data_IF_556120181022
#
_entry.id   IF_556120181022
#
_cell.length_a   1.000
_cell.length_b   1.000
_cell.length_c   1.000
_cell.angle_alpha   90.00
_cell.angle_beta   90.00
_cell.angle_gamma   90.00
#
_symmetry.space_group_name_H-M   'P 1'
#
loop_
_entity.id
_entity.type
_entity.pdbx_description
1 polymer ?
#
# COMPACT_ATOMS: atom_id res chain seq x y z
N UNK A 1 -46.49 -98.12 7.58
CA UNK A 1 -45.98 -96.47 8.59
C UNK A 1 -44.44 -96.37 8.33
N UNK A 2 -44.05 -95.90 7.39
CA UNK A 2 -42.80 -94.62 7.57
C UNK A 2 -43.25 -93.56 6.44
N UNK A 3 -42.98 -92.32 7.60
CA UNK A 3 -42.82 -91.08 7.17
C UNK A 3 -41.63 -90.88 6.59
N UNK A 4 -41.27 -90.35 5.69
CA UNK A 4 -40.26 -89.55 5.27
C UNK A 4 -40.13 -87.95 5.47
N UNK A 5 -39.24 -87.56 5.92
CA UNK A 5 -39.47 -86.34 6.17
C UNK A 5 -38.27 -85.16 5.28
N UNK A 6 -37.85 -84.35 4.70
CA UNK A 6 -37.94 -83.49 4.12
C UNK A 6 -36.32 -82.85 4.31
N UNK A 7 -35.52 -82.95 3.00
CA UNK A 7 -35.06 -81.67 3.54
C UNK A 7 -34.30 -81.13 1.55
N UNK A 8 -35.25 -79.63 1.46
CA UNK A 8 -34.71 -78.73 0.51
C UNK A 8 -33.34 -78.60 0.56
N UNK A 9 -32.48 -78.30 -0.34
CA UNK A 9 -31.43 -77.17 -0.41
C UNK A 9 -31.78 -76.53 -1.97
N UNK A 10 -32.33 -75.60 -1.96
CA UNK A 10 -32.50 -74.36 -3.37
C UNK A 10 -30.70 -73.94 -3.51
N UNK A 11 -30.23 -74.15 -4.38
CA UNK A 11 -28.64 -73.50 -4.32
C UNK A 11 -29.36 -71.69 -4.92
N UNK A 12 -28.53 -71.34 -3.53
CA UNK A 12 -28.38 -70.10 -3.26
C UNK A 12 -27.67 -69.65 -4.65
N UNK A 13 -28.02 -68.42 -5.64
CA UNK A 13 -27.54 -67.89 -6.66
C UNK A 13 -25.99 -66.85 -5.66
N UNK A 14 -24.78 -66.62 -5.75
CA UNK A 14 -24.07 -65.84 -5.43
C UNK A 14 -24.11 -64.44 -6.34
N UNK A 15 -25.21 -63.53 -5.72
CA UNK A 15 -25.11 -62.27 -6.14
C UNK A 15 -23.77 -61.57 -5.95
N UNK A 16 -22.73 -61.11 -6.96
CA UNK A 16 -22.25 -60.24 -6.43
C UNK A 16 -22.33 -58.47 -6.20
N UNK A 17 -22.56 -58.58 -5.44
CA UNK A 17 -23.05 -56.85 -4.99
C UNK A 17 -21.46 -56.27 -5.23
N UNK A 18 -21.28 -55.38 -6.09
CA UNK A 18 -20.44 -54.09 -6.59
C UNK A 18 -20.75 -53.28 -5.81
N UNK A 19 -19.79 -53.39 -4.77
CA UNK A 19 -19.79 -52.43 -4.08
C UNK A 19 -19.94 -50.69 -4.34
N UNK A 20 -20.78 -50.02 -4.81
CA UNK A 20 -20.53 -48.61 -5.06
C UNK A 20 -20.04 -48.23 -4.10
N UNK A 21 -18.45 -47.99 -4.36
CA UNK A 21 -17.47 -46.75 -3.41
C UNK A 21 -18.60 -45.51 -3.82
N UNK A 22 -19.36 -45.05 -3.04
CA UNK A 22 -19.60 -43.79 -3.17
C UNK A 22 -18.35 -42.48 -2.67
N UNK A 23 -17.90 -42.52 -3.39
CA UNK A 23 -16.60 -41.45 -3.92
C UNK A 23 -17.50 -39.99 -3.92
N UNK A 24 -17.85 -39.40 -2.82
CA UNK A 24 -18.70 -38.11 -2.87
C UNK A 24 -17.09 -37.14 -3.81
N UNK A 25 -17.95 -36.65 -4.74
CA UNK A 25 -16.80 -35.60 -5.59
C UNK A 25 -15.94 -34.41 -4.66
N UNK A 26 -14.86 -34.45 -4.11
CA UNK A 26 -14.30 -33.69 -3.38
C UNK A 26 -14.77 -32.29 -3.85
N UNK A 27 -15.79 -31.49 -3.37
CA UNK A 27 -16.17 -29.78 -3.93
C UNK A 27 -14.61 -29.30 -3.67
N UNK A 28 -14.72 -28.70 -5.13
CA UNK A 28 -13.13 -27.75 -4.70
C UNK A 28 -13.89 -26.52 -4.51
N UNK A 29 -13.24 -25.96 -3.65
CA UNK A 29 -13.71 -24.79 -2.93
C UNK A 29 -12.90 -23.31 -3.83
N UNK A 30 -13.98 -22.41 -3.85
CA UNK A 30 -13.11 -21.23 -5.03
C UNK A 30 -12.53 -20.35 -3.29
N UNK A 31 -11.20 -20.08 -3.51
CA UNK A 31 -10.61 -19.33 -2.63
C UNK A 31 -9.77 -18.42 -3.34
N UNK A 32 -10.37 -17.01 -3.93
CA UNK A 32 -9.56 -15.85 -4.18
C UNK A 32 -9.58 -14.96 -3.45
N UNK A 33 -8.71 -13.67 -4.34
CA UNK A 33 -8.62 -12.17 -3.96
C UNK A 33 -9.45 -11.59 -4.82
N UNK A 34 -10.59 -10.27 -3.97
CA UNK A 34 -11.72 -9.65 -4.67
C UNK A 34 -10.47 -8.26 -4.33
N UNK A 35 -9.93 -7.53 -4.09
CA UNK A 35 -8.88 -6.87 -4.04
C UNK A 35 -7.19 -7.22 -3.32
N UNK A 36 -6.74 -6.75 -4.49
CA UNK A 36 -4.56 -6.70 -3.61
C UNK A 36 -4.57 -5.98 -3.53
N UNK A 37 -3.35 -5.50 -2.75
CA UNK A 37 -2.64 -4.39 -2.54
C UNK A 37 -1.82 -3.90 -3.91
N UNK A 38 -1.45 -3.02 -3.89
CA UNK A 38 -1.15 -2.02 -4.81
C UNK A 38 0.55 -1.74 -4.17
N UNK A 39 1.50 -1.68 -5.42
CA UNK A 39 2.47 -0.43 -4.94
C UNK A 39 2.60 0.97 -4.59
N UNK A 40 2.89 1.41 -3.56
CA UNK A 40 2.82 2.77 -2.73
C UNK A 40 3.51 3.41 -2.70
N UNK A 41 3.91 4.91 -3.05
CA UNK A 41 4.86 5.92 -2.58
C UNK A 41 4.19 6.93 -1.38
N UNK A 42 4.47 6.48 -0.42
CA UNK A 42 4.23 7.82 0.81
C UNK A 42 4.81 8.58 1.49
N UNK A 43 5.09 9.47 2.03
CA UNK A 43 5.74 10.39 2.92
C UNK A 43 5.77 10.03 4.05
N UNK A 44 6.92 10.23 4.76
CA UNK A 44 7.72 10.30 6.28
C UNK A 44 6.37 10.98 7.24
N UNK A 45 5.87 10.17 8.62
CA UNK A 45 5.06 11.02 8.61
C UNK A 45 3.41 10.60 8.29
N UNK A 46 3.75 10.34 7.36
CA UNK A 46 2.24 10.12 6.60
C UNK A 46 1.38 8.48 6.83
N UNK A 47 0.17 8.85 6.05
CA UNK A 47 -0.51 7.23 6.44
C UNK A 47 -0.52 6.41 5.27
N UNK A 48 -0.13 5.31 5.57
CA UNK A 48 0.16 3.91 4.52
C UNK A 48 -1.08 3.43 4.85
N UNK A 49 -2.19 2.98 3.47
CA UNK A 49 -3.22 1.84 3.31
C UNK A 49 -2.76 1.37 2.47
N UNK A 50 -2.94 -0.23 2.52
CA UNK A 50 -2.82 -1.26 1.52
C UNK A 50 -4.05 -1.92 1.57
N UNK A 51 -4.99 -1.80 0.57
CA UNK A 51 -6.06 -2.74 0.59
C UNK A 51 -5.65 -4.45 0.30
N UNK A 52 -6.90 -4.97 1.26
CA UNK A 52 -6.50 -6.72 0.61
C UNK A 52 -8.13 -7.26 0.94
N UNK A 53 -9.10 -7.85 0.23
CA UNK A 53 -9.97 -8.68 0.53
C UNK A 53 -9.73 -9.75 -0.38
N UNK A 54 -10.67 -11.41 0.31
CA UNK A 54 -10.42 -12.38 -0.02
C UNK A 54 -12.22 -12.66 0.25
N UNK A 55 -12.45 -13.44 -0.52
CA UNK A 55 -13.73 -14.10 -0.71
C UNK A 55 -14.19 -16.18 -1.15
N UNK A 56 -14.75 -16.53 -0.49
CA UNK A 56 -14.66 -18.05 -0.59
C UNK A 56 -16.58 -18.49 -0.62
N UNK A 57 -16.82 -19.46 -1.47
CA UNK A 57 -18.27 -19.86 -1.10
C UNK A 57 -18.49 -20.63 -0.46
N UNK A 58 -17.26 -21.00 0.51
CA UNK A 58 -17.27 -21.78 2.10
C UNK A 58 -17.18 -21.53 3.50
N UNK A 59 -17.08 -19.69 3.10
CA UNK A 59 -17.35 -18.82 4.40
C UNK A 59 -16.34 -17.67 4.14
N UNK A 60 -16.28 -16.48 5.56
CA UNK A 60 -15.33 -15.46 5.12
C UNK A 60 -14.18 -16.11 5.68
N UNK A 61 -12.93 -15.43 4.53
CA UNK A 61 -11.26 -15.81 4.64
C UNK A 61 -10.77 -14.56 6.04
N UNK A 62 -10.43 -15.12 6.73
CA UNK A 62 -9.26 -14.52 7.52
C UNK A 62 -8.40 -14.02 6.56
N UNK A 63 -8.18 -12.67 6.84
CA UNK A 63 -7.18 -11.66 6.34
C UNK A 63 -6.02 -11.61 8.09
N UNK A 64 -4.19 -12.03 6.80
CA UNK A 64 -3.07 -11.21 8.03
C UNK A 64 -1.72 -10.94 7.06
N UNK A 65 -1.28 -10.56 7.44
CA UNK A 65 -0.42 -9.76 6.61
C UNK A 65 1.41 -9.80 6.70
N UNK A 66 2.12 -10.15 5.64
CA UNK A 66 3.33 -10.28 5.65
C UNK A 66 3.94 -9.01 4.84
N UNK A 67 5.44 -8.97 5.69
CA UNK A 67 6.42 -7.98 5.57
C UNK A 67 7.99 -8.76 5.22
N UNK A 68 8.29 -7.96 4.45
CA UNK A 68 9.63 -8.90 3.82
C UNK A 68 9.48 -10.64 4.13
N UNK A 69 8.51 -11.38 3.74
CA UNK A 69 8.24 -12.65 4.18
C UNK A 69 7.86 -13.04 5.50
N UNK A 70 7.83 -11.96 6.31
CA UNK A 70 7.60 -11.95 8.16
C UNK A 70 6.29 -11.80 8.29
N UNK A 71 5.41 -12.78 8.82
CA UNK A 71 4.21 -11.87 9.66
C UNK A 71 4.36 -11.11 10.19
N UNK A 72 3.55 -10.17 9.75
CA UNK A 72 2.91 -8.42 10.80
C UNK A 72 2.01 -9.68 11.87
N UNK A 73 2.71 -8.48 12.99
CA UNK A 73 2.03 -8.93 14.37
C UNK A 73 1.22 -7.31 14.36
N UNK A 74 0.11 -7.38 14.55
CA UNK A 74 -0.68 -6.11 14.82
C UNK A 74 -0.98 -5.93 16.41
N UNK A 75 -0.18 -6.95 17.21
CA UNK A 75 -0.24 -6.32 18.68
C UNK A 75 1.35 -5.71 18.97
N UNK A 76 2.32 -6.15 18.26
CA UNK A 76 3.64 -5.60 18.28
C UNK A 76 3.76 -4.22 17.82
N UNK A 77 3.13 -3.12 17.25
CA UNK A 77 3.17 -2.21 16.87
C UNK A 77 1.88 -1.47 16.98
N UNK A 78 1.72 -0.75 17.36
CA UNK A 78 0.43 0.50 17.74
C UNK A 78 -0.10 1.36 16.53
N UNK A 79 0.86 1.75 15.90
CA UNK A 79 0.95 2.46 14.19
C UNK A 79 -0.06 1.60 13.46
N UNK A 80 0.34 0.34 13.67
CA UNK A 80 -0.52 -0.59 12.50
C UNK A 80 -1.71 -1.52 12.93
N UNK A 81 -2.62 -0.90 12.38
CA UNK A 81 -3.48 -1.16 12.56
C UNK A 81 -4.59 -2.34 10.97
N UNK A 82 -4.93 -3.61 11.38
CA UNK A 82 -5.70 -4.39 10.39
C UNK A 82 -7.26 -3.77 10.73
N UNK A 83 -7.78 -3.01 9.78
CA UNK A 83 -9.27 -2.89 9.52
C UNK A 83 -10.19 -3.90 9.18
N UNK A 84 -11.19 -3.93 9.76
CA UNK A 84 -12.52 -4.81 9.50
C UNK A 84 -12.09 -5.52 7.82
N UNK A 85 -12.33 -4.95 6.78
CA UNK A 85 -12.51 -5.45 5.80
C UNK A 85 -10.61 -5.94 4.92
N UNK A 86 -10.31 -6.36 6.45
CA UNK A 86 -9.04 -6.76 6.06
C UNK A 86 -7.63 -5.95 5.48
N UNK A 87 -8.15 -4.30 4.98
CA UNK A 87 -6.84 -3.45 4.81
C UNK A 87 -5.77 -3.76 5.51
N UNK A 88 -4.64 -2.89 5.87
CA UNK A 88 -3.17 -2.78 6.62
C UNK A 88 -3.29 -1.41 6.72
N UNK A 89 -3.52 -0.73 7.80
CA UNK A 89 -2.95 1.07 7.59
C UNK A 89 -2.28 1.11 8.68
N UNK A 90 -1.06 1.74 7.85
CA UNK A 90 0.04 2.18 9.03
C UNK A 90 0.39 3.61 9.32
N UNK A 91 0.17 4.04 10.45
CA UNK A 91 0.27 5.51 10.32
C UNK A 91 1.54 6.27 11.30
N UNK A 92 1.67 7.27 10.86
CA UNK A 92 3.02 7.76 11.12
C UNK A 92 4.36 7.04 10.34
N UNK A 93 4.02 7.19 9.54
CA UNK A 93 5.23 6.23 8.45
C UNK A 93 7.00 6.40 8.60
N UNK A 94 7.73 6.21 8.79
CA UNK A 94 8.76 5.96 9.54
C UNK A 94 9.71 6.09 8.69
N UNK A 95 10.18 6.70 8.10
CA UNK A 95 11.65 6.84 7.51
C UNK A 95 13.26 7.55 7.32
N UNK A 96 14.02 7.22 8.05
CA UNK A 96 15.45 7.52 7.77
C UNK A 96 16.56 6.79 7.32
N UNK A 97 17.81 7.08 7.01
CA UNK A 97 18.66 6.67 6.80
C UNK A 97 19.17 5.39 7.00
N UNK A 98 19.42 5.10 8.37
CA UNK A 98 19.42 4.00 8.95
C UNK A 98 18.18 2.58 9.14
N UNK A 99 16.88 3.88 9.38
CA UNK A 99 16.26 2.97 9.63
C UNK A 99 14.60 3.71 9.09
N UNK A 100 14.12 2.40 8.57
CA UNK A 100 12.72 2.35 7.70
C UNK A 100 12.35 1.15 7.68
N UNK A 101 11.33 0.99 8.76
CA UNK A 101 10.63 -0.34 9.18
C UNK A 101 9.03 -0.36 8.54
N UNK A 102 8.64 0.41 7.93
CA UNK A 102 7.59 0.90 6.99
C UNK A 102 7.94 0.75 5.40
N UNK A 103 8.77 0.78 4.75
CA UNK A 103 9.48 0.33 3.93
C UNK A 103 9.70 -0.99 3.41
N UNK A 104 9.25 -1.59 2.18
CA UNK A 104 9.55 -3.20 2.01
C UNK A 104 8.58 -3.52 1.10
N UNK A 105 8.21 -5.11 1.23
CA UNK A 105 7.92 -5.71 0.38
C UNK A 105 6.48 -6.49 1.07
N UNK A 106 4.92 -6.18 0.85
CA UNK A 106 3.79 -6.67 1.54
C UNK A 106 3.17 -7.15 0.74
N UNK A 107 2.56 -8.12 1.58
CA UNK A 107 1.86 -9.02 1.03
C UNK A 107 0.59 -9.77 1.86
N UNK A 108 -0.72 -10.03 1.39
CA UNK A 108 -1.89 -10.46 2.16
C UNK A 108 -1.70 -11.76 2.37
N UNK A 109 -2.13 -12.56 2.71
CA UNK A 109 -2.22 -13.67 3.30
C UNK A 109 -3.60 -14.13 3.58
N UNK A 110 -4.46 -14.62 2.61
CA UNK A 110 -5.75 -15.12 3.06
C UNK A 110 -5.87 -16.42 3.31
N UNK A 111 -6.48 -16.71 4.83
CA UNK A 111 -6.82 -18.10 5.20
C UNK A 111 -8.11 -18.12 5.78
N UNK A 112 -8.53 -19.86 5.20
CA UNK A 112 -9.80 -19.97 5.21
C UNK A 112 -9.47 -21.80 6.01
N UNK A 113 -10.39 -22.32 6.74
CA UNK A 113 -10.26 -22.91 7.56
C UNK A 113 -10.37 -24.61 7.01
N UNK A 114 -9.85 -25.28 7.36
CA UNK A 114 -10.49 -26.42 6.37
C UNK A 114 -9.69 -26.44 4.86
N UNK A 115 -9.32 -25.67 4.57
CA UNK A 115 -9.20 -25.13 2.75
C UNK A 115 -7.92 -25.38 2.87
N UNK A 116 -7.07 -24.49 3.12
CA UNK A 116 -6.10 -23.65 3.40
C UNK A 116 -5.64 -22.05 3.50
N UNK A 117 -4.68 -21.68 2.59
CA UNK A 117 -4.41 -20.19 2.24
C UNK A 117 -3.73 -19.59 0.95
N UNK A 118 -4.02 -18.57 0.56
CA UNK A 118 -3.48 -17.99 -0.70
C UNK A 118 -2.95 -16.39 -0.19
N UNK A 119 -1.90 -16.41 -0.98
CA UNK A 119 -1.18 -15.08 -1.12
C UNK A 119 -1.04 -14.36 -2.32
N UNK A 120 -1.78 -13.14 -1.77
CA UNK A 120 -1.67 -11.88 -2.78
C UNK A 120 -0.21 -11.54 -3.60
N UNK A 121 -0.34 -11.02 -4.71
CA UNK A 121 0.81 -10.03 -5.35
C UNK A 121 1.28 -9.83 -4.08
N UNK A 122 2.98 -9.16 -4.34
CA UNK A 122 3.27 -8.16 -4.02
C UNK A 122 3.63 -7.07 -3.86
N UNK A 123 3.22 -5.85 -3.50
CA UNK A 123 3.37 -4.54 -3.41
C UNK A 123 4.35 -4.05 -2.71
N UNK A 124 5.22 -3.19 -3.28
CA UNK A 124 6.54 -2.37 -3.22
C UNK A 124 5.87 -1.57 -2.77
N UNK A 125 5.85 -0.93 -1.08
CA UNK A 125 6.19 0.21 -0.28
C UNK A 125 7.27 1.32 -0.55
N UNK A 126 7.08 2.52 -0.69
CA UNK A 126 8.58 3.29 -0.49
C UNK A 126 8.01 4.57 -0.16
N UNK A 127 8.87 5.65 0.46
CA UNK A 127 9.21 6.73 1.09
C UNK A 127 9.61 7.84 -0.32
N UNK A 128 9.16 9.01 -0.22
CA UNK A 128 9.35 9.87 -1.42
C UNK A 128 10.57 10.57 -0.05
N UNK A 129 11.30 10.70 -1.20
CA UNK A 129 12.62 11.93 -0.27
C UNK A 129 12.68 12.96 -1.18
N UNK A 130 12.29 14.33 -0.43
CA UNK A 130 12.98 15.74 -1.19
C UNK A 130 14.43 15.64 -1.35
N UNK A 131 14.51 15.78 -2.70
CA UNK A 131 15.84 16.22 -3.37
C UNK A 131 15.62 17.77 -3.54
N UNK A 132 16.28 18.53 -2.61
CA UNK A 132 16.45 19.81 -2.83
C UNK A 132 17.19 20.67 -3.21
N UNK A 133 17.74 19.88 -4.82
CA UNK A 133 18.47 20.39 -5.26
C UNK A 133 18.17 21.11 -6.64
N UNK A 134 16.80 20.85 -7.03
CA UNK A 134 16.55 21.62 -8.38
C UNK A 134 15.62 22.83 -7.87
N UNK A 135 14.40 22.60 -7.08
CA UNK A 135 13.73 24.02 -6.80
C UNK A 135 14.47 25.41 -6.05
N UNK A 136 15.77 25.30 -5.33
CA UNK A 136 15.84 26.58 -4.86
C UNK A 136 16.39 27.17 -6.03
N UNK A 137 17.58 27.37 -6.69
CA UNK A 137 17.78 27.49 -8.24
C UNK A 137 17.32 28.38 -8.69
N UNK A 138 15.71 27.97 -9.07
CA UNK A 138 14.71 29.16 -9.46
C UNK A 138 14.20 30.34 -8.33
N UNK A 139 13.81 30.06 -7.35
CA UNK A 139 13.46 31.02 -6.10
C UNK A 139 14.89 31.68 -6.28
N UNK A 140 15.94 31.48 -5.50
CA UNK A 140 17.35 32.35 -5.27
C UNK A 140 17.83 33.30 -6.79
N UNK A 141 17.65 32.51 -8.41
CA UNK A 141 18.06 32.97 -9.32
C UNK A 141 16.65 34.40 -9.28
N UNK A 142 15.71 33.98 -9.12
CA UNK A 142 14.20 34.99 -9.07
C UNK A 142 14.12 36.27 -8.15
N UNK A 143 15.10 35.50 -6.79
CA UNK A 143 15.16 36.77 -5.57
C UNK A 143 16.90 37.60 -5.94
N UNK A 144 17.47 37.08 -6.89
CA UNK A 144 18.81 37.77 -7.07
C UNK A 144 18.30 38.41 -8.26
N UNK A 145 17.69 38.75 -9.14
CA UNK A 145 17.08 38.96 -10.29
C UNK A 145 16.37 40.36 -9.72
N UNK A 146 15.25 40.36 -8.93
CA UNK A 146 14.59 41.27 -7.55
C UNK A 146 15.48 41.73 -7.07
N UNK A 147 16.44 41.86 -6.40
CA UNK A 147 17.41 42.33 -5.83
C UNK A 147 18.23 43.47 -7.25
N UNK A 148 18.58 42.57 -7.88
CA UNK A 148 19.45 43.50 -8.50
C UNK A 148 18.69 44.70 -9.92
N UNK A 149 17.64 44.16 -10.11
CA UNK A 149 16.46 45.52 -10.56
C UNK A 149 16.48 46.41 -9.55
N UNK A 150 16.09 46.05 -8.22
CA UNK A 150 16.07 47.40 -6.98
C UNK A 150 16.84 48.30 -7.32
N UNK A 151 18.45 47.24 -7.07
CA UNK A 151 19.45 48.34 -6.86
C UNK A 151 20.17 49.14 -8.26
N UNK A 152 19.89 48.92 -9.42
CA UNK A 152 19.75 49.46 -11.26
C UNK A 152 18.24 50.95 -10.73
N UNK A 153 17.29 50.51 -10.52
CA UNK A 153 16.45 51.58 -9.98
C UNK A 153 16.64 52.70 -9.31
N UNK A 154 17.37 52.31 -8.11
CA UNK A 154 17.39 52.93 -7.06
C UNK A 154 19.15 54.19 -7.44
N UNK A 155 19.71 53.48 -8.42
CA UNK A 155 20.76 53.99 -8.92
C UNK A 155 20.57 55.25 -9.96
N UNK A 156 19.80 55.03 -10.67
CA UNK A 156 18.73 55.70 -11.94
C UNK A 156 18.46 57.04 -11.05
N UNK A 157 17.65 56.86 -10.18
CA UNK A 157 16.72 58.06 -9.35
C UNK A 157 17.66 58.98 -8.59
N UNK A 158 19.10 58.41 -8.45
CA UNK A 158 20.13 58.98 -7.56
C UNK A 158 20.73 60.43 -8.59
N UNK A 159 20.79 59.67 -9.53
CA UNK A 159 21.29 60.58 -11.36
C UNK A 159 20.66 61.59 -11.61
N UNK A 160 19.13 61.32 -10.76
CA UNK A 160 17.86 62.46 -11.63
C UNK A 160 17.98 63.56 -10.59
N UNK A 161 18.63 63.49 -9.66
CA UNK A 161 18.40 64.25 -8.49
C UNK A 161 19.58 65.20 -8.30
N UNK A 162 20.38 64.97 -9.17
CA UNK A 162 22.19 65.77 -8.92
C UNK A 162 22.50 66.74 -10.26
N UNK A 163 21.03 67.37 -11.18
CA UNK A 163 20.90 67.47 -12.45
C UNK A 163 19.96 69.21 -12.14
N UNK A 164 20.00 69.66 -10.81
CA UNK A 164 18.78 70.47 -10.63
C UNK A 164 18.92 71.91 -9.90
N UNK A 165 21.02 71.73 -9.70
CA UNK A 165 21.36 72.73 -8.60
C UNK A 165 23.06 73.61 -9.60
N UNK A 166 22.55 74.48 -10.60
CA UNK A 166 23.09 75.61 -11.19
C UNK A 166 21.78 76.20 -12.00
N UNK A 167 22.40 77.57 -12.14
CA UNK A 167 21.35 78.85 -12.30
C UNK A 167 20.15 79.44 -10.64
N UNK A 168 20.58 80.32 -10.36
CA UNK A 168 21.24 81.45 -10.83
C UNK A 168 21.59 82.47 -9.54
N UNK A 169 22.99 83.01 -9.46
CA UNK A 169 23.34 83.94 -9.02
C UNK A 169 24.11 85.05 -9.58
N UNK A 170 23.65 86.00 -10.28
CA UNK A 170 24.49 87.19 -10.55
C UNK A 170 23.51 88.16 -11.36
N UNK A 171 22.99 89.12 -10.81
CA UNK A 171 23.02 90.89 -11.17
C UNK A 171 22.68 91.88 -10.01
N UNK A 172 23.90 92.69 -10.67
CA UNK A 172 24.00 93.58 -9.78
C UNK A 172 23.49 94.97 -10.08
N UNK A 173 23.76 95.85 -8.90
CA UNK A 173 23.62 97.43 -8.50
C UNK A 173 22.51 98.17 -9.16
N UNK A 174 21.97 98.96 -8.55
CA UNK A 174 21.92 100.50 -8.14
C UNK A 174 21.78 101.38 -6.91
#
# INVERSE_FOLDING_TARGET
MTKTFNHHNKKALHSLAFGKSSQTPRSFVELRFVLEPQDVVTIRGGVLQLDCQARSDRGLPSISWKKDGVLLSSVVDERRQQLANGSILVQNVVHSRHHRPDEGAYQCLATLEGVGAIVSRTAKVTVAVWVNTLFQTSHKKKKKKKKKKKKKKKKKKKKNDDDDDDDDDDDEAQ
#
